data_IF_398015301039
#
_entry.id   IF_398015301039
#
_cell.length_a   1.000
_cell.length_b   1.000
_cell.length_c   1.000
_cell.angle_alpha   90.00
_cell.angle_beta   90.00
_cell.angle_gamma   90.00
#
_symmetry.space_group_name_H-M   'P 1'
#
loop_
_entity.id
_entity.type
_entity.pdbx_description
1 polymer ?
#
# COMPACT_ATOMS: atom_id res chain seq x y z
N UNK A 1 47.74 -2.48 30.15
CA UNK A 1 46.82 -3.31 30.56
C UNK A 1 45.53 -3.78 29.12
N UNK A 2 45.55 -5.13 28.66
CA UNK A 2 44.90 -5.42 27.17
C UNK A 2 43.44 -5.18 27.43
N UNK A 3 42.52 -4.79 27.51
CA UNK A 3 41.48 -4.94 27.09
C UNK A 3 40.78 -6.10 26.10
N UNK A 4 40.36 -7.36 26.40
CA UNK A 4 39.66 -8.23 25.53
C UNK A 4 38.72 -7.73 25.41
N UNK A 5 38.25 -7.74 23.96
CA UNK A 5 37.04 -7.45 23.36
C UNK A 5 36.13 -8.81 23.47
N UNK A 6 35.26 -9.17 23.48
CA UNK A 6 34.70 -10.01 23.15
C UNK A 6 33.49 -10.05 22.34
N UNK A 7 33.74 -10.65 21.12
CA UNK A 7 33.26 -11.13 20.20
C UNK A 7 31.51 -11.24 20.41
N UNK A 8 30.50 -10.62 20.87
CA UNK A 8 29.21 -10.62 21.08
C UNK A 8 28.40 -11.56 19.92
N UNK A 9 28.63 -12.45 19.52
CA UNK A 9 27.13 -12.76 18.53
C UNK A 9 26.07 -12.27 18.49
N UNK A 10 25.54 -11.41 18.05
CA UNK A 10 24.38 -10.35 17.51
C UNK A 10 23.05 -11.16 17.58
N UNK A 11 23.31 -12.34 16.94
CA UNK A 11 21.66 -13.33 16.98
C UNK A 11 21.62 -13.87 18.10
N UNK A 12 22.18 -13.85 19.06
CA UNK A 12 21.98 -14.23 20.73
C UNK A 12 20.88 -13.42 21.29
N UNK A 13 21.13 -12.15 20.79
CA UNK A 13 20.57 -11.52 21.88
C UNK A 13 18.65 -11.27 21.47
N UNK A 14 18.12 -12.19 22.31
CA UNK A 14 16.71 -12.81 22.41
C UNK A 14 15.79 -11.05 22.61
N UNK A 15 16.05 -10.17 22.84
CA UNK A 15 15.68 -8.75 23.48
C UNK A 15 15.11 -7.88 22.07
N UNK A 16 15.81 -8.09 21.12
CA UNK A 16 15.65 -7.33 19.70
C UNK A 16 14.05 -7.76 18.85
N UNK A 17 14.00 -9.02 19.41
CA UNK A 17 12.77 -9.35 18.40
C UNK A 17 11.24 -8.90 19.34
N UNK A 18 11.10 -8.31 20.17
CA UNK A 18 9.99 -8.29 21.04
C UNK A 18 9.90 -6.58 20.36
N UNK A 19 10.28 -5.69 20.60
CA UNK A 19 10.37 -4.50 20.02
C UNK A 19 10.13 -4.69 18.64
N UNK A 20 10.40 -4.78 17.43
CA UNK A 20 10.51 -5.33 16.18
C UNK A 20 9.32 -6.17 15.65
N UNK A 21 8.49 -6.83 16.91
CA UNK A 21 7.06 -7.61 16.96
C UNK A 21 6.22 -6.86 17.39
N UNK A 22 5.91 -6.00 18.65
CA UNK A 22 5.40 -5.19 19.16
C UNK A 22 4.82 -3.80 18.07
N UNK A 23 6.01 -3.04 17.36
CA UNK A 23 5.87 -2.65 16.20
C UNK A 23 5.12 -2.82 15.06
N UNK A 24 5.20 -3.79 15.23
CA UNK A 24 4.54 -4.82 13.51
C UNK A 24 3.32 -4.99 14.16
N UNK A 25 3.07 -5.36 15.40
CA UNK A 25 1.64 -6.07 15.70
C UNK A 25 0.65 -4.50 15.76
N UNK A 26 1.48 -3.34 16.33
CA UNK A 26 1.09 -1.80 16.11
C UNK A 26 0.19 -1.71 14.87
N UNK A 27 1.72 -1.71 13.72
CA UNK A 27 1.21 -1.26 12.35
C UNK A 27 -0.18 -2.44 11.73
N UNK A 28 0.05 -3.16 12.37
CA UNK A 28 -1.15 -4.53 11.90
C UNK A 28 -2.21 -4.19 12.30
N UNK A 29 -2.56 -3.67 13.53
CA UNK A 29 -3.99 -3.26 14.29
C UNK A 29 -4.02 -1.74 13.64
N UNK A 30 -3.53 -0.81 13.29
CA UNK A 30 -3.53 0.60 12.66
C UNK A 30 -4.21 -0.14 11.42
N UNK A 31 -3.33 -0.95 10.65
CA UNK A 31 -3.94 -1.28 8.88
C UNK A 31 -5.16 -1.87 9.40
N UNK A 32 -5.56 -2.70 9.97
CA UNK A 32 -7.13 -3.38 10.30
C UNK A 32 -8.05 -2.03 10.49
N UNK A 33 -7.64 -0.87 11.23
CA UNK A 33 -8.89 -0.32 11.80
C UNK A 33 -8.81 0.58 10.76
N UNK A 34 -8.00 0.85 9.64
CA UNK A 34 -8.13 1.58 8.62
C UNK A 34 -8.97 0.91 7.67
N UNK A 35 -8.69 -0.40 7.37
CA UNK A 35 -9.73 -0.93 6.17
C UNK A 35 -10.81 -0.85 7.09
N UNK A 36 -11.20 -1.27 8.36
CA UNK A 36 -12.56 -0.73 8.87
C UNK A 36 -13.31 0.04 8.39
N UNK A 37 -12.67 1.03 8.73
CA UNK A 37 -13.08 2.68 8.46
C UNK A 37 -13.17 2.67 6.93
N UNK A 38 -12.96 1.91 6.10
CA UNK A 38 -12.81 1.73 4.86
C UNK A 38 -13.83 1.32 4.28
N UNK A 39 -14.06 0.28 4.72
CA UNK A 39 -15.35 -1.02 5.03
C UNK A 39 -16.94 0.25 5.59
N UNK A 40 -16.39 0.73 6.65
CA UNK A 40 -17.94 1.52 7.18
C UNK A 40 -18.32 3.00 6.28
N UNK A 41 -17.01 3.06 5.91
CA UNK A 41 -17.03 4.53 4.65
C UNK A 41 -17.98 3.73 3.40
N UNK A 42 -17.14 2.58 2.89
CA UNK A 42 -18.17 2.48 1.52
C UNK A 42 -19.95 1.86 2.11
N UNK A 43 -20.02 1.35 3.28
CA UNK A 43 -21.79 0.92 3.85
C UNK A 43 -22.18 1.82 3.80
N UNK A 44 -21.16 3.49 4.87
CA UNK A 44 -22.46 4.52 4.60
C UNK A 44 -22.43 5.13 3.47
N UNK A 45 -21.41 5.43 2.34
CA UNK A 45 -21.86 5.50 1.29
C UNK A 45 -22.82 5.17 0.21
N UNK A 46 -22.93 3.69 0.43
CA UNK A 46 -24.25 3.21 0.42
C UNK A 46 -25.32 3.23 0.43
N UNK A 47 -25.88 3.83 1.30
CA UNK A 47 -26.55 4.71 1.90
C UNK A 47 -27.03 5.81 1.39
N UNK A 48 -26.38 7.25 0.91
CA UNK A 48 -26.31 8.33 0.27
C UNK A 48 -26.59 7.60 -1.33
N UNK A 49 -25.81 6.55 -1.97
CA UNK A 49 -26.42 6.22 -2.99
C UNK A 49 -27.71 6.00 -3.19
N UNK A 50 -28.03 5.21 -1.97
CA UNK A 50 -30.04 5.23 -2.20
C UNK A 50 -30.43 6.45 -1.97
N UNK A 51 -30.29 7.39 -1.25
CA UNK A 51 -30.97 8.29 -1.14
C UNK A 51 -31.08 9.32 -2.23
N UNK A 52 -29.39 9.23 -2.94
CA UNK A 52 -29.53 9.98 -4.25
C UNK A 52 -30.45 9.20 -5.60
N UNK A 53 -30.59 7.68 -5.59
CA UNK A 53 -31.48 7.22 -6.70
C UNK A 53 -32.85 7.82 -5.73
N UNK A 54 -33.58 7.36 -5.12
CA UNK A 54 -34.54 7.96 -4.47
C UNK A 54 -34.82 8.83 -4.75
N UNK A 55 -34.30 10.24 -4.81
CA UNK A 55 -34.27 11.17 -5.13
C UNK A 55 -34.73 11.82 -6.94
N UNK A 56 -33.30 10.98 -7.46
CA UNK A 56 -33.32 11.08 -8.70
C UNK A 56 -35.01 10.53 -9.37
N UNK A 57 -35.34 9.37 -8.68
CA UNK A 57 -36.84 8.97 -8.82
C UNK A 57 -38.00 9.18 -8.20
N UNK A 58 -37.88 10.42 -7.19
CA UNK A 58 -39.12 11.02 -7.28
C UNK A 58 -39.98 11.80 -7.87
N UNK A 59 -40.99 12.29 -7.74
CA UNK A 59 -41.99 13.01 -8.87
C UNK A 59 -42.00 13.97 -8.64
N UNK A 60 -40.87 14.69 -7.92
CA UNK A 60 -40.31 16.09 -8.09
C UNK A 60 -39.83 16.20 -9.79
N UNK A 61 -38.84 15.24 -10.24
CA UNK A 61 -38.22 15.39 -12.14
C UNK A 61 -39.59 14.95 -12.87
N UNK A 62 -39.14 15.87 -13.97
CA UNK A 62 -40.05 15.22 -15.18
C UNK A 62 -39.07 14.14 -15.83
N UNK A 63 -39.57 13.43 -16.23
CA UNK A 63 -39.09 11.89 -17.26
C UNK A 63 -37.75 12.17 -17.82
N UNK A 64 -38.18 12.76 -18.92
CA UNK A 64 -36.36 13.26 -19.32
C UNK A 64 -35.35 13.86 -18.67
N UNK A 65 -35.66 14.60 -17.35
CA UNK A 65 -34.36 15.25 -16.77
C UNK A 65 -34.43 13.58 -15.92
N UNK A 66 -34.85 12.96 -15.38
CA UNK A 66 -34.38 11.73 -14.62
C UNK A 66 -33.60 10.94 -15.33
N UNK A 67 -33.61 10.68 -16.77
CA UNK A 67 -33.02 9.71 -17.83
C UNK A 67 -31.62 10.34 -17.75
N UNK A 68 -31.28 11.78 -18.12
CA UNK A 68 -30.00 12.58 -18.11
C UNK A 68 -29.62 12.72 -17.14
N UNK A 69 -30.11 12.55 -15.84
CA UNK A 69 -29.48 12.44 -14.89
C UNK A 69 -28.93 11.49 -14.58
N UNK A 70 -29.42 10.17 -14.93
CA UNK A 70 -29.08 8.88 -14.46
C UNK A 70 -27.94 8.66 -15.67
N UNK A 71 -27.85 9.46 -16.68
CA UNK A 71 -26.60 9.30 -17.66
C UNK A 71 -25.60 9.79 -17.34
N UNK A 72 -25.62 10.84 -17.00
CA UNK A 72 -24.63 11.96 -16.18
C UNK A 72 -24.07 10.83 -14.95
N UNK A 73 -24.85 10.86 -14.07
CA UNK A 73 -24.05 10.11 -13.37
C UNK A 73 -23.63 8.48 -13.11
N UNK A 74 -24.08 8.12 -14.73
CA UNK A 74 -22.81 7.02 -14.78
C UNK A 74 -21.91 7.47 -15.28
N UNK A 75 -21.83 8.93 -16.11
CA UNK A 75 -21.09 8.34 -16.98
C UNK A 75 -19.88 9.25 -15.68
N UNK A 76 -20.05 10.21 -15.01
CA UNK A 76 -19.40 10.79 -13.79
C UNK A 76 -18.89 9.16 -13.01
N UNK A 77 -19.76 8.18 -12.44
CA UNK A 77 -18.95 7.17 -11.80
C UNK A 77 -18.16 6.69 -12.30
N UNK A 78 -17.97 6.30 -13.89
CA UNK A 78 -17.21 5.52 -14.92
C UNK A 78 -16.08 6.18 -15.30
N UNK A 79 -15.70 7.98 -15.01
CA UNK A 79 -14.85 8.93 -14.84
C UNK A 79 -14.03 8.73 -13.22
N UNK A 80 -15.16 8.58 -12.43
CA UNK A 80 -14.23 8.14 -10.75
C UNK A 80 -13.83 7.15 -11.08
N UNK A 81 -14.18 6.15 -11.45
CA UNK A 81 -13.34 4.43 -11.40
C UNK A 81 -11.85 4.39 -12.24
N UNK A 82 -12.43 5.74 -13.40
CA UNK A 82 -11.18 5.19 -14.13
C UNK A 82 -9.46 6.08 -13.65
N UNK A 83 -10.23 7.64 -12.68
CA UNK A 83 -8.93 8.42 -12.16
C UNK A 83 -8.43 7.11 -11.30
N UNK A 84 -9.71 6.71 -10.20
CA UNK A 84 -9.09 6.39 -9.20
C UNK A 84 -8.25 4.54 -9.53
N UNK A 85 -8.41 4.02 -10.42
CA UNK A 85 -8.00 3.04 -10.97
C UNK A 85 -6.22 3.88 -11.65
N UNK A 86 -6.10 4.44 -12.53
CA UNK A 86 -4.97 5.44 -12.64
C UNK A 86 -4.00 6.29 -11.48
N UNK A 87 -4.83 6.79 -10.58
CA UNK A 87 -4.24 6.88 -9.46
C UNK A 87 -3.15 6.04 -8.35
N UNK A 88 -4.28 4.52 -8.45
CA UNK A 88 -3.83 3.30 -7.74
C UNK A 88 -2.53 2.89 -9.00
N UNK A 89 -2.86 2.90 -9.71
CA UNK A 89 -1.47 2.59 -10.40
C UNK A 89 -0.22 3.21 -10.34
N UNK A 90 -0.29 4.40 -10.19
CA UNK A 90 0.48 5.54 -9.96
C UNK A 90 1.10 5.35 -8.43
N UNK A 91 0.48 4.84 -7.47
CA UNK A 91 1.16 4.76 -6.50
C UNK A 91 1.23 3.33 -6.37
N UNK A 92 1.40 2.63 -6.91
CA UNK A 92 1.86 1.27 -7.35
C UNK A 92 3.68 1.40 -8.06
N UNK A 93 3.77 2.35 -8.56
CA UNK A 93 5.02 2.64 -9.40
C UNK A 93 5.68 3.30 -8.20
N UNK A 94 5.25 4.42 -7.29
CA UNK A 94 5.74 5.12 -6.10
C UNK A 94 6.71 3.83 -5.52
N UNK A 95 5.32 3.19 -4.69
CA UNK A 95 5.93 1.72 -3.82
C UNK A 95 7.05 0.91 -4.59
N UNK A 96 7.24 0.91 -5.97
CA UNK A 96 8.57 -0.33 -7.03
C UNK A 96 9.31 0.67 -6.56
N UNK A 97 9.51 1.71 -6.67
CA UNK A 97 10.54 2.21 -6.17
C UNK A 97 11.19 2.89 -5.37
N UNK A 98 10.45 2.64 -4.30
CA UNK A 98 10.98 3.16 -2.78
C UNK A 98 11.48 1.70 -2.27
N UNK A 99 11.04 0.74 -2.91
CA UNK A 99 11.10 -0.91 -2.56
C UNK A 99 12.50 -1.06 -3.02
N UNK A 100 12.98 -0.53 -4.59
CA UNK A 100 13.91 -0.71 -5.18
C UNK A 100 15.32 0.19 -4.43
N UNK A 101 14.73 1.02 -3.76
CA UNK A 101 15.69 2.29 -2.87
C UNK A 101 16.06 1.51 -1.93
N UNK A 102 14.62 1.11 -1.07
CA UNK A 102 15.17 0.71 0.19
C UNK A 102 15.99 -0.86 0.15
N UNK A 103 15.96 -1.49 -1.16
CA UNK A 103 16.72 -2.61 -1.16
C UNK A 103 17.68 -2.70 -0.70
N UNK A 104 18.22 -2.98 -0.08
CA UNK A 104 20.37 -3.62 -0.06
C UNK A 104 20.81 -4.00 -0.95
N UNK A 105 21.66 -2.87 -1.71
CA UNK A 105 22.31 -3.29 -3.17
C UNK A 105 23.28 -4.41 -2.55
N UNK A 106 22.99 -6.01 -3.00
CA UNK A 106 24.17 -6.73 -2.24
C UNK A 106 25.19 -6.37 -3.36
N UNK A 107 26.54 -6.18 -2.64
CA UNK A 107 27.97 -6.13 -3.44
C UNK A 107 28.26 -7.28 -4.33
N UNK A 108 27.93 -7.00 -5.79
CA UNK A 108 28.16 -8.29 -6.51
C UNK A 108 29.68 -8.85 -5.96
N UNK A 109 29.58 -9.99 -5.69
CA UNK A 109 31.13 -10.62 -5.32
C UNK A 109 31.83 -10.41 -7.06
N UNK A 110 32.82 -9.50 -7.03
CA UNK A 110 34.02 -9.50 -7.69
C UNK A 110 34.48 -11.29 -7.94
N UNK A 111 34.14 -12.18 -8.69
CA UNK A 111 34.57 -13.24 -8.95
C UNK A 111 36.13 -13.09 -9.69
N UNK A 112 36.69 -12.20 -8.73
CA UNK A 112 38.33 -12.38 -8.65
C UNK A 112 38.88 -13.93 -9.33
N UNK A 113 38.90 -14.31 -10.84
CA UNK A 113 39.64 -15.09 -11.41
C UNK A 113 41.19 -15.33 -11.33
N UNK A 114 41.60 -15.37 -10.06
CA UNK A 114 43.33 -15.88 -10.13
C UNK A 114 43.46 -16.45 -10.77
N UNK A 115 44.22 -15.68 -11.86
CA UNK A 115 45.34 -16.24 -12.66
C UNK A 115 46.30 -16.67 -11.69
N UNK A 116 46.44 -18.39 -12.11
CA UNK A 116 47.81 -19.11 -11.28
C UNK A 116 48.80 -18.26 -12.36
N UNK A 117 49.96 -17.45 -12.25
CA UNK A 117 50.94 -17.07 -12.59
C UNK A 117 51.73 -18.26 -11.87
N UNK A 118 52.55 -19.06 -13.40
CA UNK A 118 52.93 -20.72 -12.86
C UNK A 118 54.66 -19.57 -12.58
N UNK A 119 54.70 -19.54 -11.37
CA UNK A 119 56.00 -19.60 -11.15
C UNK A 119 56.88 -20.76 -10.73
N UNK A 120 57.48 -21.43 -11.49
CA UNK A 120 58.45 -22.93 -11.04
C UNK A 120 59.73 -22.47 -10.36
#
# INVERSE_FOLDING_TARGET
MASRIRLIDVTKLKKSSWLAQQESEAAVKTAKAGINQQKDFMDSVGMDKKKLREFINSDAWPTHFKHKARQELIKFNDELKSDLSQEASLKRKELRLANRLLKPKTKSRSSGRRHRTGFV
#
